data_IF_630573587542
#
_entry.id   IF_630573587542
#
_cell.length_a   1.000
_cell.length_b   1.000
_cell.length_c   1.000
_cell.angle_alpha   90.00
_cell.angle_beta   90.00
_cell.angle_gamma   90.00
#
_symmetry.space_group_name_H-M   'P 1'
#
loop_
_entity.id
_entity.type
_entity.pdbx_description
1 polymer ?
#
# COMPACT_ATOMS: atom_id res chain seq x y z
N UNK A 1 -40.57 -9.34 37.63
CA UNK A 1 -39.52 -9.52 36.76
C UNK A 1 -39.67 -8.97 35.26
N UNK A 2 -39.63 -7.14 35.64
CA UNK A 2 -39.42 -5.72 34.51
C UNK A 2 -38.29 -5.56 34.89
N UNK A 3 -37.94 -5.33 35.78
CA UNK A 3 -36.55 -5.07 35.89
C UNK A 3 -34.94 -5.01 35.64
N UNK A 4 -34.88 -6.01 35.58
CA UNK A 4 -33.87 -7.46 35.04
C UNK A 4 -33.79 -6.97 33.47
N UNK A 5 -34.83 -6.76 32.33
CA UNK A 5 -34.74 -6.47 31.28
C UNK A 5 -34.52 -5.28 30.96
N UNK A 6 -34.46 -4.23 31.76
CA UNK A 6 -34.07 -2.96 31.84
C UNK A 6 -32.03 -2.77 31.75
N UNK A 7 -31.63 -3.67 32.79
CA UNK A 7 -30.50 -3.45 33.10
C UNK A 7 -28.79 -4.24 31.45
N UNK A 8 -30.47 -5.19 30.95
CA UNK A 8 -29.72 -5.79 29.41
C UNK A 8 -29.54 -5.43 28.31
N UNK A 9 -30.60 -3.67 27.93
CA UNK A 9 -29.98 -3.10 27.28
C UNK A 9 -28.83 -1.87 27.27
N UNK A 10 -28.69 -1.53 28.28
CA UNK A 10 -27.56 -0.82 28.91
C UNK A 10 -25.99 -1.13 28.62
N UNK A 11 -26.18 -2.37 28.41
CA UNK A 11 -24.69 -3.25 28.19
C UNK A 11 -24.70 -3.37 26.15
N UNK A 12 -25.52 -3.26 25.42
CA UNK A 12 -25.82 -3.35 24.08
C UNK A 12 -25.33 -2.15 23.38
N UNK A 13 -23.76 -2.17 22.84
CA UNK A 13 -22.89 -1.92 22.08
C UNK A 13 -21.75 -1.14 22.65
N UNK A 14 -20.97 -1.56 22.77
CA UNK A 14 -19.59 -0.87 22.25
C UNK A 14 -19.53 -0.20 21.53
N UNK A 15 -18.99 1.39 21.58
CA UNK A 15 -19.28 2.30 20.37
C UNK A 15 -18.70 2.10 19.35
N UNK A 16 -19.66 2.19 18.25
CA UNK A 16 -18.99 2.30 16.80
C UNK A 16 -18.42 3.79 16.88
N UNK A 17 -17.38 3.38 17.56
CA UNK A 17 -16.19 4.73 17.04
C UNK A 17 -15.75 3.68 16.06
N UNK A 18 -16.00 4.01 14.84
CA UNK A 18 -15.48 4.31 13.45
C UNK A 18 -14.02 3.96 13.89
N UNK A 19 -13.15 3.31 13.21
CA UNK A 19 -11.41 3.25 13.56
C UNK A 19 -11.23 4.77 13.43
N UNK A 20 -10.56 5.44 13.83
CA UNK A 20 -10.02 6.57 13.36
C UNK A 20 -9.10 6.11 12.64
N UNK A 21 -9.02 7.21 11.46
CA UNK A 21 -7.44 6.58 10.68
C UNK A 21 -6.60 7.12 11.00
N UNK A 22 -5.60 6.41 11.12
CA UNK A 22 -4.09 6.75 11.88
C UNK A 22 -3.48 7.43 10.80
N UNK A 23 -2.72 8.56 10.80
CA UNK A 23 -1.37 8.93 9.99
C UNK A 23 -0.55 8.10 9.76
N UNK A 24 -0.93 7.45 8.62
CA UNK A 24 -0.57 6.13 7.90
C UNK A 24 -1.73 4.77 7.25
N UNK A 25 -2.58 4.75 7.59
CA UNK A 25 -3.78 4.24 6.90
C UNK A 25 -4.17 4.60 5.41
N UNK A 26 -4.03 5.80 4.96
CA UNK A 26 -4.19 6.46 3.97
C UNK A 26 -3.41 5.96 2.73
N UNK A 27 -1.89 5.21 2.82
CA UNK A 27 -1.36 4.83 1.94
C UNK A 27 -0.73 3.59 2.30
N UNK A 28 -1.11 2.37 1.36
CA UNK A 28 -0.62 1.65 1.49
C UNK A 28 0.37 1.45 0.45
N UNK A 29 1.87 1.28 1.01
CA UNK A 29 3.36 0.89 0.25
C UNK A 29 3.34 0.14 -0.39
N UNK A 30 3.93 0.13 -1.51
CA UNK A 30 4.28 -1.02 -2.31
C UNK A 30 5.11 -1.66 -1.81
N UNK A 31 4.76 -2.73 -1.24
CA UNK A 31 6.54 -3.87 -1.23
C UNK A 31 6.97 -4.87 -2.27
N UNK A 32 8.48 -4.71 -2.07
CA UNK A 32 8.87 -5.60 -3.16
C UNK A 32 10.01 -6.40 -2.33
N UNK A 33 10.64 -7.54 -2.70
CA UNK A 33 11.30 -8.77 -1.99
C UNK A 33 13.00 -8.46 -2.73
N UNK A 34 12.87 -8.20 -3.74
CA UNK A 34 14.08 -8.46 -4.67
C UNK A 34 14.46 -6.83 -5.39
N UNK A 35 13.35 -5.90 -5.64
CA UNK A 35 13.99 -4.69 -6.08
C UNK A 35 12.49 -4.15 -6.95
N UNK A 36 13.12 -2.48 -6.57
CA UNK A 36 11.69 -1.67 -6.90
C UNK A 36 12.45 -0.94 -7.99
N UNK A 37 11.21 -0.49 -9.34
CA UNK A 37 11.37 0.47 -9.67
C UNK A 37 10.28 1.76 -9.83
N UNK A 38 10.47 2.92 -10.06
CA UNK A 38 9.56 4.03 -9.39
C UNK A 38 9.75 5.53 -10.33
N UNK A 39 9.20 5.53 -11.34
CA UNK A 39 9.25 6.16 -12.46
C UNK A 39 8.12 7.79 -12.37
N UNK A 40 7.96 8.79 -13.01
CA UNK A 40 7.13 9.64 -13.44
C UNK A 40 5.91 8.77 -14.40
N UNK A 41 6.42 7.72 -15.17
CA UNK A 41 5.49 6.99 -16.50
C UNK A 41 5.80 5.62 -16.07
N UNK A 42 4.31 4.95 -16.37
CA UNK A 42 4.58 3.64 -15.77
C UNK A 42 5.20 2.39 -17.00
N UNK A 43 4.94 2.98 -18.28
CA UNK A 43 5.95 2.10 -19.43
C UNK A 43 7.33 1.90 -19.10
N UNK A 44 7.90 3.10 -18.54
CA UNK A 44 9.39 3.57 -18.28
C UNK A 44 9.46 2.66 -16.74
N UNK A 45 8.50 2.60 -15.96
CA UNK A 45 8.65 1.58 -14.93
C UNK A 45 8.70 0.24 -15.48
N UNK A 46 7.98 -0.28 -16.29
CA UNK A 46 8.04 -1.38 -16.89
C UNK A 46 8.72 -2.00 -17.40
N UNK A 47 9.53 -1.03 -18.90
CA UNK A 47 10.87 -1.79 -19.45
C UNK A 47 11.92 -1.66 -18.34
N UNK A 48 12.21 -0.96 -17.21
CA UNK A 48 13.31 -0.45 -16.14
C UNK A 48 12.98 -2.05 -15.27
N UNK A 49 11.76 -2.48 -15.32
CA UNK A 49 11.68 -3.19 -14.26
C UNK A 49 11.80 -5.21 -15.00
N UNK A 50 11.49 -5.00 -16.10
CA UNK A 50 12.22 -6.38 -17.08
C UNK A 50 13.35 -6.37 -16.81
N UNK A 51 14.07 -5.31 -16.82
CA UNK A 51 15.82 -5.30 -16.76
C UNK A 51 15.96 -5.97 -15.77
N UNK A 52 15.40 -5.73 -14.47
CA UNK A 52 15.90 -6.32 -13.16
C UNK A 52 15.20 -7.47 -13.69
N UNK A 53 14.36 -7.67 -13.87
CA UNK A 53 13.72 -9.61 -13.61
C UNK A 53 14.61 -10.88 -14.91
N UNK A 54 15.45 -9.96 -15.60
CA UNK A 54 16.68 -10.32 -16.45
C UNK A 54 17.92 -10.45 -16.11
N UNK A 55 17.70 -10.11 -14.87
CA UNK A 55 19.06 -10.05 -13.88
C UNK A 55 20.11 -9.00 -14.14
N UNK A 56 19.36 -7.17 -14.70
CA UNK A 56 20.58 -6.47 -14.66
C UNK A 56 20.36 -5.70 -13.06
N UNK A 57 21.57 -5.15 -13.27
CA UNK A 57 21.57 -4.25 -11.89
C UNK A 57 20.85 -3.16 -12.10
N UNK A 58 21.01 -1.87 -10.37
CA UNK A 58 20.09 -1.28 -10.55
C UNK A 58 20.72 0.14 -11.76
N UNK A 59 21.98 0.25 -12.19
CA UNK A 59 22.37 0.92 -12.70
C UNK A 59 22.09 0.84 -13.96
N UNK A 60 21.41 -0.71 -14.78
CA UNK A 60 20.95 -0.99 -15.94
C UNK A 60 19.54 -0.82 -15.78
N UNK A 61 19.20 -1.00 -14.93
CA UNK A 61 17.99 -0.28 -15.01
C UNK A 61 17.55 0.76 -14.96
N UNK A 62 18.46 1.85 -14.40
CA UNK A 62 18.40 3.24 -14.02
C UNK A 62 18.65 4.06 -15.85
N UNK A 63 19.62 3.26 -16.37
CA UNK A 63 19.94 3.86 -18.02
C UNK A 63 18.61 3.50 -18.62
N UNK A 64 17.74 2.22 -18.59
CA UNK A 64 16.79 2.22 -19.45
C UNK A 64 15.35 2.83 -19.08
N UNK A 65 15.72 3.67 -17.37
CA UNK A 65 14.20 4.22 -17.21
C UNK A 65 14.61 5.49 -18.08
N UNK A 66 16.22 6.23 -17.52
CA UNK A 66 16.29 7.78 -18.47
C UNK A 66 16.01 7.67 -20.37
N UNK A 67 16.41 6.24 -20.71
CA UNK A 67 15.69 6.56 -22.66
C UNK A 67 14.69 6.06 -22.50
N UNK A 68 13.53 5.29 -21.46
CA UNK A 68 12.13 5.14 -21.56
C UNK A 68 11.43 6.34 -21.41
N UNK A 69 12.07 7.42 -20.52
CA UNK A 69 11.21 9.15 -20.26
C UNK A 69 11.96 9.94 -21.57
N UNK A 70 12.61 10.08 -22.28
CA UNK A 70 13.35 10.95 -23.30
C UNK A 70 12.30 11.21 -24.11
#
# INVERSE_FOLDING_TARGET
MGLTLCWALIIAAPGQAREAILEGDRFVPVEAKNGMVVTSHYLATDEALKVLEQGGNAVDAAVTTAFALA
#
